data_IF_212034534902
#
_entry.id   IF_212034534902
#
_cell.length_a   1.000
_cell.length_b   1.000
_cell.length_c   1.000
_cell.angle_alpha   90.00
_cell.angle_beta   90.00
_cell.angle_gamma   90.00
#
_symmetry.space_group_name_H-M   'P 1'
#
loop_
_entity.id
_entity.type
_entity.pdbx_description
1 polymer ?
#
# COMPACT_ATOMS: atom_id res chain seq x y z
N UNK A 1 15.63 1.43 -8.19
CA UNK A 1 16.17 0.54 -6.99
C UNK A 1 15.11 -0.60 -7.25
N UNK A 2 15.11 -2.23 -6.64
CA UNK A 2 14.09 -2.96 -6.30
C UNK A 2 14.40 -3.02 -4.66
N UNK A 3 13.39 -3.29 -3.97
CA UNK A 3 13.35 -3.87 -2.58
C UNK A 3 13.58 -5.38 -2.45
N UNK A 4 14.56 -6.05 -2.08
CA UNK A 4 14.60 -7.36 -1.93
C UNK A 4 13.42 -8.00 -1.22
N UNK A 5 12.64 -8.93 -2.43
CA UNK A 5 11.13 -9.31 -1.34
C UNK A 5 11.50 -10.43 -0.66
N UNK A 6 11.32 -10.62 0.20
CA UNK A 6 11.03 -11.27 1.52
C UNK A 6 9.39 -12.10 1.30
N UNK A 7 9.81 -13.35 2.19
CA UNK A 7 8.68 -14.50 1.99
C UNK A 7 7.49 -13.71 2.68
N UNK A 8 7.62 -12.86 3.70
CA UNK A 8 6.78 -11.90 4.49
C UNK A 8 5.72 -10.77 3.51
N UNK A 9 6.52 -10.64 2.02
CA UNK A 9 5.73 -9.49 1.65
C UNK A 9 4.64 -10.13 0.69
N UNK A 10 5.16 -11.15 0.27
CA UNK A 10 4.49 -11.96 -0.92
C UNK A 10 2.89 -11.85 -0.74
N UNK A 11 1.88 -11.38 -2.09
CA UNK A 11 2.48 -11.53 -3.55
C UNK A 11 3.16 -9.50 -3.96
N UNK A 12 3.71 -9.45 -3.20
CA UNK A 12 4.07 -7.60 -3.91
C UNK A 12 5.61 -7.42 -3.90
N UNK A 13 5.75 -6.91 -4.74
CA UNK A 13 7.21 -6.57 -5.03
C UNK A 13 6.98 -4.88 -4.99
N UNK A 14 8.70 -3.93 -4.57
CA UNK A 14 8.59 -2.88 -4.29
C UNK A 14 9.33 -2.09 -5.10
N UNK A 15 9.27 -1.13 -6.19
CA UNK A 15 10.69 -0.74 -7.00
C UNK A 15 10.77 0.67 -5.95
N UNK A 16 11.80 1.47 -6.24
CA UNK A 16 12.24 2.83 -5.61
C UNK A 16 12.62 3.86 -6.78
N UNK A 17 11.95 4.81 -7.08
CA UNK A 17 12.47 5.42 -8.50
C UNK A 17 12.31 7.02 -7.39
N UNK A 18 13.13 7.89 -7.15
CA UNK A 18 13.37 9.27 -6.52
C UNK A 18 12.88 9.28 -5.61
N UNK A 19 11.46 9.92 -5.18
CA UNK A 19 11.10 10.35 -4.05
C UNK A 19 9.65 9.23 -4.08
N UNK A 20 9.46 8.32 -5.05
CA UNK A 20 8.45 7.08 -5.14
C UNK A 20 8.57 5.94 -4.63
N UNK A 21 7.79 4.91 -4.40
CA UNK A 21 7.60 3.45 -4.25
C UNK A 21 6.48 3.59 -5.27
N UNK A 22 6.67 2.61 -6.39
CA UNK A 22 6.38 1.59 -6.97
C UNK A 22 5.82 0.58 -6.37
N UNK A 23 4.55 -0.11 -5.86
CA UNK A 23 4.03 -1.72 -5.75
C UNK A 23 3.77 -1.95 -6.60
N UNK A 24 3.86 -3.52 -6.77
CA UNK A 24 3.63 -4.31 -8.10
C UNK A 24 3.09 -5.75 -7.01
N UNK A 25 1.67 -5.86 -7.07
CA UNK A 25 0.69 -7.09 -7.03
C UNK A 25 1.31 -8.02 -7.75
N UNK A 26 1.51 -9.02 -7.66
CA UNK A 26 1.75 -10.33 -9.01
C UNK A 26 0.54 -11.53 -8.32
N UNK A 27 -0.85 -11.31 -9.11
CA UNK A 27 -1.21 -12.49 -8.58
C UNK A 27 -0.95 -13.57 -8.95
N UNK A 28 -0.90 -14.73 -8.18
CA UNK A 28 -0.84 -16.31 -9.04
C UNK A 28 -1.01 -16.25 -10.62
N UNK A 29 -0.69 -16.47 -11.34
CA UNK A 29 -0.94 -17.10 -12.81
C UNK A 29 -1.76 -17.71 -13.14
N UNK A 30 -1.88 -19.14 -12.18
CA UNK A 30 -3.08 -19.72 -11.82
C UNK A 30 -4.41 -19.75 -11.56
N UNK A 31 -4.54 -18.73 -11.77
CA UNK A 31 -6.00 -18.70 -10.79
C UNK A 31 -7.11 -17.57 -11.43
N UNK A 32 -7.90 -17.51 -11.99
CA UNK A 32 -9.27 -17.62 -12.69
C UNK A 32 -9.87 -16.06 -11.66
N UNK A 33 -9.39 -16.44 -10.63
CA UNK A 33 -9.41 -15.22 -9.45
C UNK A 33 -8.79 -13.90 -9.45
N UNK A 34 -7.65 -14.55 -9.82
CA UNK A 34 -6.44 -13.36 -9.55
C UNK A 34 -6.43 -11.78 -9.72
N UNK A 35 -8.02 -10.99 -10.78
CA UNK A 35 -7.73 -10.17 -10.84
C UNK A 35 -8.85 -9.87 -9.55
N UNK A 36 -9.82 -10.15 -8.99
CA UNK A 36 -10.58 -9.88 -7.85
C UNK A 36 -9.62 -9.66 -6.56
N UNK A 37 -8.48 -10.37 -6.86
CA UNK A 37 -6.91 -9.94 -5.76
C UNK A 37 -6.84 -8.56 -5.51
N UNK A 38 -6.12 -7.83 -6.96
CA UNK A 38 -5.43 -7.36 -7.43
C UNK A 38 -6.09 -6.00 -5.84
N UNK A 39 -5.17 -5.13 -5.95
CA UNK A 39 -5.51 -4.12 -5.28
C UNK A 39 -6.03 -3.14 -6.11
N UNK A 40 -7.59 -2.41 -5.26
CA UNK A 40 -7.62 -1.30 -6.28
C UNK A 40 -7.67 0.16 -5.51
N UNK A 41 -7.43 1.11 -7.09
CA UNK A 41 -6.58 1.87 -7.00
C UNK A 41 -7.70 3.34 -7.42
N UNK A 42 -7.92 4.23 -6.69
CA UNK A 42 -8.42 5.62 -6.86
C UNK A 42 -7.20 6.77 -7.26
N UNK A 43 -6.90 7.15 -8.44
CA UNK A 43 -5.57 7.59 -8.86
C UNK A 43 -5.83 9.32 -8.15
N UNK A 44 -5.26 9.66 -7.04
CA UNK A 44 -4.66 10.85 -6.15
C UNK A 44 -5.72 10.63 -4.63
N UNK A 45 -6.73 9.31 -5.02
CA UNK A 45 -7.37 9.45 -3.54
C UNK A 45 -7.69 8.11 -3.05
N UNK A 46 -7.19 7.07 -3.49
CA UNK A 46 -6.95 6.08 -2.60
C UNK A 46 -6.52 4.86 -2.50
N UNK A 47 -6.63 3.83 -1.74
CA UNK A 47 -5.90 2.06 -1.94
C UNK A 47 -7.44 1.38 -1.32
N UNK A 48 -7.62 0.25 -1.91
CA UNK A 48 -8.03 -0.78 -1.61
C UNK A 48 -7.45 -1.97 -1.73
N UNK A 49 -7.14 -2.69 -0.27
CA UNK A 49 -6.61 -4.18 -0.67
C UNK A 49 -7.26 -5.36 -0.15
N UNK A 50 -7.20 -6.32 -0.76
CA UNK A 50 -8.14 -7.44 -0.52
C UNK A 50 -7.20 -7.95 0.81
N UNK A 51 -7.84 -8.38 1.94
CA UNK A 51 -7.96 -8.78 3.14
C UNK A 51 -6.74 -9.67 3.53
N UNK A 52 -6.69 -10.90 2.70
CA UNK A 52 -5.67 -11.55 2.76
C UNK A 52 -4.25 -11.24 2.13
N UNK A 53 -4.05 -9.97 1.61
CA UNK A 53 -2.57 -9.33 1.76
C UNK A 53 -2.38 -8.68 2.23
N UNK A 54 -2.94 -7.91 3.08
CA UNK A 54 -2.69 -7.02 4.23
C UNK A 54 -1.76 -7.63 4.83
N UNK A 55 -1.01 -8.20 5.60
CA UNK A 55 -0.16 -8.59 5.80
C UNK A 55 1.10 -8.56 5.35
N UNK A 56 0.97 -9.18 3.91
CA UNK A 56 2.07 -8.97 2.82
C UNK A 56 2.14 -7.38 2.48
N UNK A 57 1.29 -6.81 2.44
CA UNK A 57 1.28 -5.34 2.06
C UNK A 57 2.48 -4.47 3.17
N UNK A 58 1.61 -4.89 4.02
CA UNK A 58 2.35 -4.26 5.49
C UNK A 58 3.93 -4.56 5.74
N UNK A 59 4.15 -5.67 5.49
CA UNK A 59 5.70 -6.34 5.46
C UNK A 59 6.16 -5.22 4.38
N UNK A 60 5.77 -5.25 3.52
CA UNK A 60 6.41 -4.19 2.19
C UNK A 60 6.97 -3.14 2.43
N UNK A 61 5.59 -2.49 2.98
CA UNK A 61 6.14 -1.15 3.73
C UNK A 61 7.06 -0.73 4.86
N UNK A 62 6.72 -1.97 5.69
CA UNK A 62 7.92 -2.17 6.73
C UNK A 62 9.76 -1.95 5.76
N UNK A 63 9.50 -3.01 4.83
CA UNK A 63 10.91 -3.25 4.12
C UNK A 63 11.68 -2.35 3.53
N UNK A 64 10.35 -1.51 2.67
CA UNK A 64 10.57 0.05 1.77
C UNK A 64 11.04 0.92 2.79
N UNK A 65 10.69 0.90 3.83
CA UNK A 65 10.48 2.09 4.96
C UNK A 65 12.14 1.75 5.92
N UNK A 66 12.77 0.67 5.58
CA UNK A 66 14.14 0.55 6.09
C UNK A 66 15.22 0.96 4.90
N UNK A 67 14.52 1.16 3.92
CA UNK A 67 15.54 1.91 2.86
C UNK A 67 15.72 3.23 3.18
N UNK A 68 17.53 4.27 2.67
CA UNK A 68 18.11 5.34 3.07
C UNK A 68 17.28 6.02 2.14
N UNK A 69 16.62 6.00 1.08
CA UNK A 69 16.01 6.82 0.27
C UNK A 69 14.57 7.20 0.67
N UNK A 70 13.91 5.68 1.33
CA UNK A 70 12.79 6.87 2.25
C UNK A 70 12.96 7.82 3.47
N UNK A 71 13.88 7.39 4.10
CA UNK A 71 15.03 8.73 5.29
C UNK A 71 15.27 10.10 4.42
N UNK A 72 15.91 9.65 3.11
CA UNK A 72 16.11 11.06 2.33
C UNK A 72 15.28 12.17 1.77
N UNK A 73 14.01 11.25 1.51
CA UNK A 73 12.57 12.06 1.04
C UNK A 73 12.31 12.60 2.20
N UNK A 74 11.64 11.85 3.59
CA UNK A 74 11.41 12.22 4.69
C UNK A 74 12.36 13.83 5.57
N UNK A 75 13.70 13.81 4.79
CA UNK A 75 14.75 14.54 5.50
C UNK A 75 14.53 15.84 4.48
N UNK A 76 14.30 15.69 3.12
CA UNK A 76 13.89 17.13 2.33
C UNK A 76 12.73 17.30 2.42
N UNK A 77 11.47 16.95 3.05
CA UNK A 77 10.56 17.44 2.61
C UNK A 77 10.01 18.68 4.49
N UNK A 78 10.54 18.06 4.92
CA UNK A 78 10.59 18.92 6.64
C UNK A 78 9.18 18.69 6.85
N UNK A 79 9.26 18.52 8.60
CA UNK A 79 8.03 17.80 9.24
C UNK A 79 6.74 19.39 9.15
N UNK A 80 6.73 20.14 8.63
CA UNK A 80 6.41 21.07 8.36
C UNK A 80 4.88 21.05 7.30
N UNK A 81 4.93 20.17 6.37
CA UNK A 81 3.50 20.02 5.70
C UNK A 81 2.52 19.41 5.91
N UNK A 82 2.56 18.32 6.97
CA UNK A 82 1.43 17.79 6.93
C UNK A 82 1.28 16.46 6.38
N UNK A 83 1.87 16.21 5.25
CA UNK A 83 2.64 15.03 4.35
C UNK A 83 3.77 13.90 5.75
N UNK A 84 2.87 12.68 5.14
CA UNK A 84 3.32 11.33 5.72
C UNK A 84 2.90 11.84 7.32
N UNK A 85 2.34 12.45 8.20
CA UNK A 85 1.15 12.12 9.08
C UNK A 85 0.06 10.92 8.96
N UNK A 86 0.26 10.29 9.93
CA UNK A 86 -1.28 9.62 9.93
C UNK A 86 -2.47 10.23 9.10
N UNK A 87 -2.73 11.44 9.21
CA UNK A 87 -4.25 12.00 8.82
C UNK A 87 -3.87 12.37 7.22
N UNK A 88 -2.84 11.88 6.41
CA UNK A 88 -3.34 12.03 5.43
C UNK A 88 -3.53 10.62 4.70
N UNK A 89 -4.04 9.73 5.34
CA UNK A 89 -4.68 8.28 5.26
C UNK A 89 -5.70 8.61 5.99
N UNK A 90 -7.29 8.47 5.78
CA UNK A 90 -8.49 7.52 6.42
C UNK A 90 -8.12 6.41 7.25
N UNK A 91 -9.18 6.86 8.45
CA UNK A 91 -9.56 5.30 8.59
C UNK A 91 -9.83 4.61 8.18
N UNK A 92 -9.42 3.02 8.07
CA UNK A 92 -9.20 2.33 7.38
C UNK A 92 -10.79 1.89 7.36
N UNK A 93 -11.73 1.73 5.95
CA UNK A 93 -13.07 1.20 5.70
C UNK A 93 -12.93 -0.22 5.26
N UNK A 94 -13.97 -1.39 6.27
CA UNK A 94 -14.14 -2.26 5.48
C UNK A 94 -15.34 -2.91 4.99
N UNK A 95 -14.75 -3.36 3.15
CA UNK A 95 -16.37 -3.78 2.67
C UNK A 95 -16.05 -5.48 3.08
N UNK A 96 -17.10 -5.67 3.42
CA UNK A 96 -17.13 -7.25 3.97
C UNK A 96 -17.82 -8.28 2.76
N UNK A 97 -18.47 -7.51 1.87
CA UNK A 97 -18.98 -8.47 0.98
C UNK A 97 -17.87 -8.29 -0.34
N UNK A 98 -16.86 -8.15 -0.55
CA UNK A 98 -15.86 -8.40 -1.35
C UNK A 98 -14.18 -8.32 -0.75
N UNK A 99 -14.34 -8.38 0.75
CA UNK A 99 -13.72 -8.76 1.42
C UNK A 99 -12.10 -8.07 1.14
N UNK A 100 -12.38 -6.26 1.04
CA UNK A 100 -11.58 -5.27 0.86
C UNK A 100 -11.44 -4.52 2.19
N UNK A 101 -10.02 -4.04 2.20
CA UNK A 101 -10.23 -2.78 3.15
C UNK A 101 -9.09 -1.33 2.70
N UNK A 102 -10.34 -0.17 2.18
CA UNK A 102 -10.00 1.14 1.75
C UNK A 102 -9.44 2.23 2.65
N UNK A 103 -8.62 2.52 2.25
CA UNK A 103 -8.12 4.13 2.43
C UNK A 103 -8.07 5.01 1.25
N UNK A 104 -8.78 6.00 2.20
CA UNK A 104 -8.45 7.39 1.25
C UNK A 104 -7.03 7.63 1.44
N UNK A 105 -6.26 8.46 0.40
CA UNK A 105 -5.04 9.12 0.55
C UNK A 105 -4.48 9.28 -0.36
N UNK A 106 -2.79 9.61 -0.42
CA UNK A 106 -2.32 9.96 -1.70
C UNK A 106 -1.75 8.38 -2.24
N UNK A 107 -2.49 7.60 -3.34
CA UNK A 107 -2.07 6.98 -4.03
C UNK A 107 -1.98 7.22 -5.55
N UNK A 108 -1.42 7.21 -6.42
CA UNK A 108 -1.21 7.29 -7.49
C UNK A 108 -1.41 6.09 -8.33
N UNK A 109 -2.10 5.96 -9.67
CA UNK A 109 -2.37 4.80 -10.60
C UNK A 109 -1.61 5.30 -12.12
N UNK A 110 -1.34 4.45 -12.64
CA UNK A 110 -0.86 4.82 -14.38
C UNK A 110 -2.00 5.52 -15.51
N UNK A 111 -3.06 5.73 -14.72
CA UNK A 111 -4.21 6.58 -15.97
C UNK A 111 -5.02 6.93 -14.41
N UNK A 112 -6.24 7.89 -15.35
CA UNK A 112 -6.60 8.71 -14.95
C UNK A 112 -8.13 8.68 -14.57
N UNK A 113 -8.31 7.44 -14.99
CA UNK A 113 -10.05 7.24 -14.43
C UNK A 113 -10.08 7.38 -13.10
N UNK A 114 -11.57 7.32 -13.14
CA UNK A 114 -12.46 7.90 -11.53
C UNK A 114 -13.08 6.64 -11.44
N UNK A 115 -12.63 6.40 -9.81
CA UNK A 115 -13.18 5.35 -8.55
C UNK A 115 -12.02 4.44 -8.72
N UNK A 116 -12.43 3.72 -7.75
CA UNK A 116 -11.61 2.38 -7.64
C UNK A 116 -11.32 1.36 -8.50
N UNK A 117 -10.27 1.03 -8.93
CA UNK A 117 -10.40 0.13 -10.54
C UNK A 117 -8.91 -0.72 -9.63
N UNK A 118 -9.18 -2.46 -10.32
CA UNK A 118 -8.45 -3.44 -9.98
C UNK A 118 -6.78 -2.71 -10.93
N UNK A 119 -5.76 -2.54 -10.54
CA UNK A 119 -4.49 -2.22 -10.72
C UNK A 119 -3.22 -3.11 -9.86
N UNK A 120 -2.66 -3.60 -10.91
CA UNK A 120 -1.85 -4.29 -10.49
C UNK A 120 -0.40 -3.88 -10.12
N UNK A 121 -0.24 -2.35 -10.31
CA UNK A 121 0.69 -1.56 -10.22
C UNK A 121 0.02 -0.10 -9.69
N UNK A 122 0.71 0.67 -8.36
CA UNK A 122 0.30 1.79 -8.58
C UNK A 122 1.32 2.37 -7.66
N UNK A 123 1.50 3.78 -7.29
CA UNK A 123 2.74 4.64 -7.02
C UNK A 123 2.23 5.16 -5.18
N UNK A 124 3.19 5.60 -4.56
CA UNK A 124 3.02 6.38 -3.37
C UNK A 124 3.97 6.88 -3.27
N UNK A 125 4.21 7.93 -2.43
CA UNK A 125 5.07 8.61 -2.12
C UNK A 125 5.72 8.24 -1.13
N UNK A 126 7.35 8.43 -0.71
CA UNK A 126 7.75 7.67 0.00
C UNK A 126 7.60 8.37 1.53
N UNK A 127 7.45 10.04 1.66
CA UNK A 127 6.78 10.56 2.22
C UNK A 127 5.90 10.18 3.31
N UNK A 128 4.64 9.39 2.11
CA UNK A 128 3.22 9.10 2.59
C UNK A 128 3.42 7.66 3.61
N UNK A 129 3.63 6.90 3.03
CA UNK A 129 4.11 5.88 2.99
C UNK A 129 4.31 5.25 4.73
N UNK A 130 4.75 6.53 5.86
CA UNK A 130 4.63 6.10 7.07
C UNK A 130 3.32 6.36 7.95
N UNK A 131 2.00 7.05 7.14
CA UNK A 131 0.73 7.50 7.50
C UNK A 131 0.32 6.14 7.41
N UNK A 132 0.03 5.71 6.53
CA UNK A 132 -0.41 4.64 5.80
C UNK A 132 0.28 3.27 6.59
N UNK A 133 1.34 3.01 6.93
CA UNK A 133 1.97 1.70 7.45
C UNK A 133 1.20 2.06 8.94
N UNK A 134 0.67 3.16 9.59
CA UNK A 134 0.40 3.21 10.93
C UNK A 134 -0.99 2.72 11.00
N UNK A 135 -2.33 3.30 9.86
CA UNK A 135 -3.04 2.60 9.49
C UNK A 135 -3.27 1.38 9.50
N UNK A 136 -2.52 0.64 8.63
CA UNK A 136 -2.43 -0.54 8.56
C UNK A 136 -1.88 -1.62 10.27
N UNK A 137 -1.24 -0.83 10.86
CA UNK A 137 -0.76 -1.51 11.87
C UNK A 137 -1.69 -1.76 12.92
N UNK A 138 -2.58 -0.50 13.10
CA UNK A 138 -3.72 -0.57 14.00
C UNK A 138 -4.77 -1.20 13.45
N UNK A 139 -4.91 -1.17 12.02
CA UNK A 139 -5.69 -2.53 11.59
C UNK A 139 -5.78 -3.96 11.66
N UNK A 140 -3.91 -4.56 11.54
CA UNK A 140 -3.87 -5.72 12.38
C UNK A 140 -4.02 -6.20 13.38
N UNK A 141 -3.77 -4.80 14.65
CA UNK A 141 -4.21 -5.20 15.59
C UNK A 141 -5.22 -5.60 16.29
N UNK A 142 -6.39 -5.10 15.25
CA UNK A 142 -7.98 -5.30 15.80
C UNK A 142 -8.43 -6.57 14.97
N UNK A 143 -7.44 -7.00 13.73
CA UNK A 143 -8.25 -8.53 13.23
C UNK A 143 -7.79 -9.28 14.41
N UNK A 144 -8.61 -10.36 14.43
CA UNK A 144 -8.94 -11.68 14.91
C UNK A 144 -7.25 -12.42 14.14
N UNK A 145 -6.49 -12.84 15.16
CA UNK A 145 -4.96 -13.81 14.35
C UNK A 145 -5.53 -14.84 13.85
N UNK A 146 -6.33 -15.06 12.85
CA UNK A 146 -7.22 -16.26 12.57
C UNK A 146 -6.01 -17.11 11.48
N UNK A 147 -6.35 -17.97 11.77
CA UNK A 147 -4.96 -18.93 12.37
C UNK A 147 -4.48 -19.23 10.25
N UNK A 148 -3.23 -19.56 10.38
CA UNK A 148 -1.93 -20.09 9.57
C UNK A 148 -2.50 -20.13 8.20
#
# INVERSE_FOLDING_TARGET
MIIISTRAMRPWTVAIAGDTATFSAVSSVDDHTADAALPRVWGGRGLGVHRVDLRGFHASLVETMKHPAYWAARARRGLSTGRGTTEAWSVPHHDSDENFVYFTGPCGSPGEAVGYRSAAVFTIELVDLRGLRVRLTGLLTTLPSDAR
#
